data_IF_267085630083
#
_entry.id   IF_267085630083
#
_cell.length_a   1.000
_cell.length_b   1.000
_cell.length_c   1.000
_cell.angle_alpha   90.00
_cell.angle_beta   90.00
_cell.angle_gamma   90.00
#
_symmetry.space_group_name_H-M   'P 1'
#
loop_
_entity.id
_entity.type
_entity.pdbx_description
1 polymer ?
#
# COMPACT_ATOMS: atom_id res chain seq x y z
N UNK A 1 -6.99 -13.07 13.41
CA UNK A 1 -6.44 -12.00 13.10
C UNK A 1 -5.52 -12.73 12.02
N UNK A 2 -6.16 -12.09 10.31
CA UNK A 2 -4.96 -12.51 9.46
C UNK A 2 -3.62 -11.97 9.63
N UNK A 3 -2.70 -12.07 9.13
CA UNK A 3 -1.26 -12.52 9.17
C UNK A 3 -0.93 -11.57 7.95
N UNK A 4 0.49 -10.78 7.32
CA UNK A 4 0.57 -10.24 6.15
C UNK A 4 0.50 -11.45 4.96
N UNK A 5 1.02 -12.31 5.12
CA UNK A 5 0.52 -13.48 4.05
C UNK A 5 -1.02 -13.79 3.62
N UNK A 6 -1.39 -13.81 4.64
CA UNK A 6 -2.68 -13.83 4.28
C UNK A 6 -3.11 -12.98 3.67
N UNK A 7 -3.26 -11.78 3.85
CA UNK A 7 -3.91 -10.71 3.16
C UNK A 7 -3.16 -10.52 1.79
N UNK A 8 -2.36 -10.51 1.57
CA UNK A 8 -1.51 -10.45 -0.01
C UNK A 8 -1.45 -11.65 -0.72
N UNK A 9 -1.94 -12.66 -0.23
CA UNK A 9 -2.99 -13.87 -0.61
C UNK A 9 -4.46 -13.81 -1.33
N UNK A 10 -4.59 -12.51 -1.86
CA UNK A 10 -5.70 -12.87 -2.07
C UNK A 10 -6.00 -12.89 -3.57
N UNK A 11 -6.92 -13.36 -3.35
CA UNK A 11 -7.75 -13.48 -5.35
C UNK A 11 -7.57 -12.06 -5.71
N UNK A 12 -7.91 -10.65 -5.08
CA UNK A 12 -7.82 -9.40 -5.45
C UNK A 12 -6.47 -9.09 -5.33
N UNK A 13 -5.76 -7.86 -5.93
CA UNK A 13 -4.78 -7.24 -6.11
C UNK A 13 -4.87 -6.50 -4.42
N UNK A 14 -3.65 -6.67 -3.85
CA UNK A 14 -3.64 -5.69 -2.30
C UNK A 14 -2.57 -5.00 -2.50
N UNK A 15 -3.54 -3.53 -2.24
CA UNK A 15 -2.20 -2.52 -2.27
C UNK A 15 -1.91 -1.87 -0.57
N UNK A 16 -0.94 -2.07 0.13
CA UNK A 16 -0.61 -1.86 1.19
C UNK A 16 0.51 -0.42 1.20
N UNK A 17 0.09 0.34 1.89
CA UNK A 17 0.76 1.46 2.67
C UNK A 17 1.62 1.01 3.66
N UNK A 18 2.89 1.06 3.70
CA UNK A 18 3.53 1.24 4.60
C UNK A 18 4.23 2.74 4.89
N UNK A 19 3.37 2.80 6.36
CA UNK A 19 3.43 4.51 6.62
C UNK A 19 3.89 4.30 8.37
N UNK A 20 3.73 5.47 8.94
CA UNK A 20 4.38 6.13 10.55
C UNK A 20 3.33 7.22 10.92
N UNK A 21 3.08 6.97 11.96
CA UNK A 21 2.59 8.24 12.66
C UNK A 21 3.00 9.63 12.69
N UNK A 22 4.23 9.92 12.62
CA UNK A 22 5.32 10.48 12.75
C UNK A 22 5.41 11.56 11.17
N UNK A 23 4.86 10.42 10.26
CA UNK A 23 5.22 10.83 9.04
C UNK A 23 4.41 12.30 7.88
N UNK A 24 5.09 13.14 8.01
CA UNK A 24 4.17 14.31 7.24
C UNK A 24 3.46 13.61 5.71
N UNK A 25 4.18 13.52 5.05
CA UNK A 25 3.67 13.07 3.74
C UNK A 25 2.52 11.81 3.81
N UNK A 26 2.95 10.75 4.65
CA UNK A 26 1.76 9.45 4.60
C UNK A 26 0.73 9.71 5.18
N UNK A 27 0.46 11.04 6.16
CA UNK A 27 -0.67 11.95 6.36
C UNK A 27 -1.59 12.38 4.89
N UNK A 28 -0.62 13.05 4.46
CA UNK A 28 -1.14 13.83 2.85
C UNK A 28 -1.51 12.64 1.97
N UNK A 29 -1.49 11.57 2.59
CA UNK A 29 -1.76 10.38 1.07
C UNK A 29 -3.11 9.51 1.49
N UNK A 30 -3.31 9.82 2.96
CA UNK A 30 -4.20 9.32 3.75
C UNK A 30 -5.60 9.47 3.36
N UNK A 31 -5.79 10.49 3.32
CA UNK A 31 -7.37 10.86 2.83
C UNK A 31 -7.44 10.45 1.11
N UNK A 32 -6.17 10.76 0.00
CA UNK A 32 -6.30 10.05 -0.70
C UNK A 32 -6.29 8.24 -1.26
N UNK A 33 -6.15 7.74 -0.40
CA UNK A 33 -6.03 6.23 -0.29
C UNK A 33 -7.39 5.97 0.48
N UNK A 34 -8.09 6.80 1.42
CA UNK A 34 -9.24 6.37 1.36
C UNK A 34 -10.70 6.42 -0.01
N UNK A 35 -10.01 7.93 -0.32
CA UNK A 35 -10.85 8.18 -1.97
C UNK A 35 -10.96 6.72 -2.51
N UNK A 36 -9.69 6.34 -3.48
CA UNK A 36 -9.42 5.40 -3.73
C UNK A 36 -9.93 3.84 -3.37
N UNK A 37 -9.51 3.63 -1.82
CA UNK A 37 -10.44 2.74 -1.38
C UNK A 37 -12.26 2.49 -1.87
N UNK A 38 -12.51 3.53 -1.61
CA UNK A 38 -13.93 3.41 -2.01
C UNK A 38 -14.34 3.44 -3.59
N UNK A 39 -13.31 4.51 -4.72
CA UNK A 39 -13.58 3.84 -6.13
C UNK A 39 -13.34 2.76 -6.56
N UNK A 40 -12.20 1.80 -5.87
CA UNK A 40 -11.61 0.31 -6.37
C UNK A 40 -12.76 -0.53 -5.48
N UNK A 41 -13.74 -0.30 -4.56
CA UNK A 41 -14.14 -1.23 -4.12
C UNK A 41 -14.56 -2.52 -4.73
N UNK A 42 -14.40 -3.25 -4.40
CA UNK A 42 -14.76 -4.62 -5.17
C UNK A 42 -13.02 -4.96 -5.98
N UNK A 43 -12.42 -4.16 -6.32
CA UNK A 43 -11.50 -4.58 -7.90
C UNK A 43 -9.90 -4.85 -6.81
N UNK A 44 -9.84 -4.27 -6.00
CA UNK A 44 -8.98 -4.03 -5.22
C UNK A 44 -8.82 -4.37 -3.64
N UNK A 45 -8.16 -4.65 -2.47
CA UNK A 45 -7.71 -4.37 -1.33
C UNK A 45 -7.20 -3.02 -0.59
N UNK A 46 -7.12 -1.85 -0.01
CA UNK A 46 -6.38 -1.47 0.44
C UNK A 46 -5.86 -1.92 2.17
N UNK A 47 -4.28 -2.01 2.57
CA UNK A 47 -4.80 -2.65 3.61
C UNK A 47 -2.48 -0.92 3.95
N UNK A 48 -2.88 -0.98 5.78
CA UNK A 48 -1.88 0.18 6.13
C UNK A 48 -1.40 -0.74 6.89
N UNK A 49 0.07 -0.53 6.69
CA UNK A 49 1.19 -1.06 7.64
C UNK A 49 2.07 0.11 8.30
N UNK A 50 1.92 0.46 9.79
CA UNK A 50 3.10 1.05 10.22
C UNK A 50 4.45 0.10 10.42
N UNK A 51 4.87 0.85 9.60
CA UNK A 51 6.96 0.09 10.11
C UNK A 51 7.48 0.68 11.33
N UNK A 52 6.99 1.32 12.48
CA UNK A 52 7.44 1.28 13.49
C UNK A 52 6.59 -0.01 14.38
N UNK A 53 5.43 -0.45 14.32
CA UNK A 53 4.71 -1.31 14.89
C UNK A 53 5.41 -2.52 14.57
N UNK A 54 5.81 -2.69 13.08
CA UNK A 54 5.52 -3.93 12.56
C UNK A 54 7.37 -3.60 11.34
N UNK A 55 8.37 -4.23 12.05
CA UNK A 55 9.71 -4.27 11.25
C UNK A 55 10.28 -4.62 10.73
N UNK A 56 9.25 -6.25 10.98
CA UNK A 56 10.38 -7.74 9.94
C UNK A 56 9.19 -7.16 8.37
N UNK A 57 8.25 -6.92 8.47
CA UNK A 57 8.11 -7.07 6.75
C UNK A 57 8.57 -5.62 6.05
N UNK A 58 8.28 -4.63 6.71
CA UNK A 58 9.15 -3.59 5.94
C UNK A 58 10.84 -3.86 5.77
N UNK A 59 11.31 -4.92 6.68
CA UNK A 59 12.77 -5.30 6.18
C UNK A 59 12.83 -5.74 4.88
N UNK A 60 12.32 -7.00 5.07
CA UNK A 60 12.09 -8.18 3.62
C UNK A 60 11.75 -7.32 2.51
N UNK A 61 11.51 -6.04 2.72
CA UNK A 61 10.78 -5.55 1.18
C UNK A 61 11.58 -4.25 1.15
N UNK A 62 12.87 -4.31 1.93
CA UNK A 62 13.96 -3.43 1.80
C UNK A 62 13.32 -1.78 1.96
N UNK A 63 12.29 -1.58 2.52
CA UNK A 63 11.52 -0.66 2.83
C UNK A 63 12.32 0.93 3.36
N UNK A 64 12.73 1.76 2.84
CA UNK A 64 13.49 2.71 3.29
C UNK A 64 13.18 3.98 3.54
N UNK A 65 12.49 4.29 2.71
CA UNK A 65 11.41 5.88 2.79
C UNK A 65 10.01 5.60 3.29
N UNK A 66 9.01 6.23 3.56
CA UNK A 66 7.84 6.26 3.60
C UNK A 66 7.48 7.80 2.78
N UNK A 67 5.82 7.50 2.77
CA UNK A 67 4.75 6.46 2.64
C UNK A 67 6.00 5.51 1.44
N UNK A 68 5.78 4.10 1.45
CA UNK A 68 6.04 3.10 0.34
C UNK A 68 5.07 2.78 0.10
N UNK A 69 4.57 2.56 -1.02
CA UNK A 69 2.73 1.60 -1.47
C UNK A 69 3.84 0.61 -2.83
N UNK A 70 3.18 -0.27 -2.14
CA UNK A 70 3.50 -1.70 -2.97
C UNK A 70 2.34 -2.14 -2.91
N UNK A 71 1.69 -2.62 -4.13
CA UNK A 71 0.80 -3.48 -5.08
C UNK A 71 1.45 -5.14 -5.09
N UNK A 72 0.62 -6.26 -4.44
CA UNK A 72 0.76 -7.64 -4.48
C UNK A 72 -0.55 -8.18 -5.32
N UNK A 73 0.02 -8.96 -6.40
CA UNK A 73 -1.11 -9.64 -7.04
C UNK A 73 -0.61 -10.96 -6.78
N UNK A 74 -1.41 -11.80 -6.30
CA UNK A 74 -2.01 -13.71 -6.00
C UNK A 74 -0.44 -13.43 -5.12
N UNK A 75 -0.16 -12.61 -3.97
CA UNK A 75 1.17 -12.95 -2.79
C UNK A 75 2.43 -12.60 -3.64
N UNK A 76 2.95 -11.81 -4.89
CA UNK A 76 3.66 -11.45 -5.44
C UNK A 76 3.93 -10.06 -5.44
N UNK A 77 4.75 -9.02 -5.16
CA UNK A 77 5.06 -7.74 -5.64
C UNK A 77 4.56 -7.66 -7.22
N UNK A 78 3.95 -7.19 -7.90
CA UNK A 78 3.39 -6.39 -8.69
C UNK A 78 4.39 -5.36 -9.30
N UNK A 79 3.93 -4.18 -8.26
CA UNK A 79 4.88 -2.84 -7.99
C UNK A 79 5.41 -2.19 -7.00
N UNK A 80 5.91 -1.21 -6.84
CA UNK A 80 6.22 -0.17 -5.36
C UNK A 80 6.03 1.05 -6.29
N UNK A 81 6.30 1.88 -5.17
CA UNK A 81 6.20 3.03 -5.56
C UNK A 81 6.56 4.05 -4.40
N UNK A 82 7.67 5.05 -4.15
CA UNK A 82 8.18 5.40 -2.77
C UNK A 82 7.50 7.12 -2.92
N UNK A 83 7.07 7.66 -1.81
CA UNK A 83 6.69 8.98 -1.72
C UNK A 83 5.12 8.79 -1.89
N UNK A 84 5.04 10.45 -1.55
CA UNK A 84 3.80 11.24 -1.83
C UNK A 84 3.23 11.46 -3.09
N UNK A 85 2.10 10.73 -3.23
CA UNK A 85 1.60 11.68 -4.52
C UNK A 85 -0.08 11.86 -5.05
N UNK A 86 -0.24 12.56 -6.11
CA UNK A 86 -1.36 13.44 -6.41
C UNK A 86 -2.54 11.91 -6.42
N UNK A 87 -3.56 12.25 -6.43
CA UNK A 87 -4.62 10.92 -6.58
C UNK A 87 -4.67 10.21 -8.16
N UNK A 88 -4.36 11.08 -8.96
CA UNK A 88 -4.54 10.73 -10.18
C UNK A 88 -3.38 10.19 -10.70
N UNK A 89 -2.00 10.21 -9.60
CA UNK A 89 -0.57 9.64 -9.95
C UNK A 89 -1.17 8.04 -9.73
N UNK A 90 -1.66 8.06 -7.97
CA UNK A 90 -2.11 6.82 -7.44
C UNK A 90 -2.87 5.84 -8.32
N UNK A 91 -3.78 6.52 -9.07
CA UNK A 91 -4.84 5.62 -9.53
C UNK A 91 -3.92 5.10 -11.36
N UNK A 92 -3.28 6.02 -11.91
CA UNK A 92 -2.81 5.63 -12.34
C UNK A 92 -1.51 4.33 -12.88
N UNK A 93 -1.08 4.43 -11.43
CA UNK A 93 -0.39 3.28 -10.72
C UNK A 93 -1.14 2.40 -10.74
N UNK A 94 -2.24 2.18 -9.63
CA UNK A 94 -2.88 1.42 -9.52
C UNK A 94 -3.27 0.50 -10.87
N UNK A 95 -4.47 0.68 -12.19
CA UNK A 95 -4.61 1.05 -13.36
C UNK A 95 -3.71 0.33 -13.98
N UNK A 96 -2.20 0.78 -13.91
CA UNK A 96 -1.10 0.18 -14.83
C UNK A 96 -0.75 -0.93 -14.62
N UNK A 97 -1.08 -2.01 -13.00
CA UNK A 97 -0.38 -2.86 -12.67
C UNK A 97 -1.40 -3.95 -12.27
N UNK A 98 -2.45 -3.85 -12.23
CA UNK A 98 -3.92 -4.65 -12.19
C UNK A 98 -4.81 -4.81 -13.73
#
# INVERSE_FOLDING_TARGET
>A
MANFQEIINSDKPVLIDFSAEWCGPCKMIAPILEEVAKEYDGKIQIAKMDVDANQAVPSKFGIRGIPTLILFKNGAVAAQKVGAMAKGQLTSFIDSNI
#
